data_IF_882919308172
#
_entry.id   IF_882919308172
#
_cell.length_a   1.000
_cell.length_b   1.000
_cell.length_c   1.000
_cell.angle_alpha   90.00
_cell.angle_beta   90.00
_cell.angle_gamma   90.00
#
_symmetry.space_group_name_H-M   'P 1'
#
loop_
_entity.id
_entity.type
_entity.pdbx_description
1 polymer ?
#
# COMPACT_ATOMS: atom_id res chain seq x y z
N UNK A 1 5.19 -6.48 18.24
CA UNK A 1 3.83 -6.25 17.94
C UNK A 1 3.92 -5.54 16.67
N UNK A 2 2.90 -5.85 15.54
CA UNK A 2 2.86 -5.31 14.60
C UNK A 2 2.80 -4.02 14.14
N UNK A 3 3.35 -2.93 13.97
CA UNK A 3 2.47 -1.54 14.08
C UNK A 3 1.98 -1.54 12.39
N UNK A 4 0.60 -1.23 12.46
CA UNK A 4 0.15 -1.21 11.29
C UNK A 4 -0.34 0.74 11.04
N UNK A 5 -0.06 0.62 9.87
CA UNK A 5 -0.15 2.23 9.82
C UNK A 5 -1.20 2.43 8.53
N UNK A 6 -1.70 3.28 8.40
CA UNK A 6 -2.64 4.06 7.46
C UNK A 6 -2.02 5.33 6.88
N UNK A 7 -2.53 4.92 5.10
CA UNK A 7 -2.16 6.02 4.22
C UNK A 7 -3.05 5.74 3.19
N UNK A 8 -3.06 7.11 2.33
CA UNK A 8 -3.96 7.03 1.16
C UNK A 8 -2.91 6.97 -0.42
N UNK A 9 -3.78 5.90 -1.12
CA UNK A 9 -3.05 5.14 -2.46
C UNK A 9 -2.71 6.60 -3.15
N UNK A 10 -1.42 7.14 -3.66
CA UNK A 10 -0.90 7.86 -4.13
C UNK A 10 -1.70 7.48 -5.89
N UNK A 11 -1.08 6.55 -6.19
CA UNK A 11 -1.67 5.59 -7.72
C UNK A 11 -1.17 4.68 -7.71
N UNK A 12 -1.92 4.30 -8.70
CA UNK A 12 -0.96 2.43 -8.41
C UNK A 12 -1.47 1.97 -10.00
N UNK A 13 -0.71 1.72 -10.76
CA UNK A 13 -0.44 0.97 -12.05
C UNK A 13 -0.50 -0.48 -12.33
N UNK A 14 -1.82 -0.75 -12.51
CA UNK A 14 -3.19 -1.94 -11.87
C UNK A 14 -2.00 -3.17 -13.54
N UNK A 15 -1.72 -2.70 -14.61
CA UNK A 15 -0.96 -2.81 -15.41
C UNK A 15 0.48 -3.80 -14.87
N UNK A 16 1.45 -3.14 -14.23
CA UNK A 16 2.60 -3.29 -13.66
C UNK A 16 2.26 -3.83 -12.24
N UNK A 17 1.50 -3.69 -11.68
CA UNK A 17 1.34 -4.01 -10.34
C UNK A 17 1.63 -4.21 -9.30
N UNK A 18 2.25 -2.10 -8.93
CA UNK A 18 2.57 -1.43 -8.60
C UNK A 18 2.20 -0.06 -8.46
N UNK A 19 2.73 0.57 -6.58
CA UNK A 19 2.23 1.91 -6.58
C UNK A 19 2.81 2.29 -5.52
N UNK A 20 2.39 3.30 -4.91
CA UNK A 20 2.54 3.78 -3.82
C UNK A 20 0.89 4.67 -3.13
N UNK A 21 1.90 4.47 -1.74
CA UNK A 21 0.84 4.75 -0.58
C UNK A 21 1.15 6.11 0.36
N UNK A 22 0.95 7.32 0.35
CA UNK A 22 1.06 8.53 1.03
C UNK A 22 0.97 8.35 2.18
N UNK A 23 1.76 8.20 3.03
CA UNK A 23 1.33 8.53 4.71
C UNK A 23 1.76 9.81 5.00
N UNK A 24 0.57 10.33 5.91
CA UNK A 24 0.55 11.70 6.92
C UNK A 24 1.67 11.77 7.32
N UNK A 25 2.57 12.92 6.60
CA UNK A 25 3.65 13.45 7.47
C UNK A 25 4.94 12.55 7.49
N UNK A 26 5.05 11.74 6.35
CA UNK A 26 6.29 11.02 6.10
C UNK A 26 6.12 10.84 4.36
N UNK A 27 7.04 9.67 4.36
CA UNK A 27 7.74 9.75 2.83
C UNK A 27 6.73 8.50 2.41
N UNK A 28 6.48 8.36 0.78
CA UNK A 28 5.83 7.95 0.31
C UNK A 28 6.62 6.52 0.17
N UNK A 29 5.61 5.26 0.59
CA UNK A 29 5.65 3.97 0.88
C UNK A 29 5.52 3.15 -0.65
N UNK A 30 6.24 1.79 -0.95
CA UNK A 30 6.40 1.27 -2.33
C UNK A 30 5.34 0.34 -2.27
N UNK A 31 4.19 -0.29 -2.88
CA UNK A 31 3.61 -1.05 -2.59
C UNK A 31 3.42 -1.82 -3.92
N UNK A 32 3.29 -3.07 -3.89
CA UNK A 32 3.27 -4.04 -4.84
C UNK A 32 2.05 -4.95 -4.77
N UNK A 33 1.46 -5.49 -5.87
CA UNK A 33 0.23 -6.54 -5.93
C UNK A 33 0.07 -7.76 -4.94
N UNK A 34 1.64 -7.93 -4.87
CA UNK A 34 1.73 -9.54 -4.09
C UNK A 34 1.46 -8.69 -2.58
N UNK A 35 1.76 -7.48 -2.01
CA UNK A 35 1.88 -7.29 -0.82
C UNK A 35 0.20 -6.74 -0.72
N UNK A 36 -0.78 -7.31 -1.50
CA UNK A 36 -2.07 -6.55 -1.01
C UNK A 36 -3.05 -7.90 -0.26
N UNK A 37 -3.64 -7.65 0.13
CA UNK A 37 -4.72 -8.93 0.67
C UNK A 37 -5.61 -8.90 0.50
N UNK A 38 -6.47 -9.70 -0.21
CA UNK A 38 -7.48 -10.01 -0.64
C UNK A 38 -8.06 -11.60 -1.53
N UNK A 39 -8.74 -11.75 -2.13
CA UNK A 39 -8.86 -12.67 -3.29
C UNK A 39 -9.14 -11.89 -4.42
N UNK A 40 -8.49 -12.62 -5.45
CA UNK A 40 -9.19 -12.05 -6.83
C UNK A 40 -8.42 -10.65 -7.20
N UNK A 41 -8.73 -9.80 -7.90
CA UNK A 41 -8.30 -8.68 -8.07
C UNK A 41 -8.11 -7.68 -6.74
N UNK A 42 -6.64 -7.81 -6.94
CA UNK A 42 -5.24 -7.16 -5.70
C UNK A 42 -5.29 -5.94 -6.49
N UNK A 43 -6.02 -4.81 -6.70
CA UNK A 43 -5.72 -3.44 -7.45
C UNK A 43 -6.15 -2.68 -6.25
N UNK A 44 -5.49 -1.12 -6.47
CA UNK A 44 -5.96 -0.21 -5.30
C UNK A 44 -6.01 1.11 -6.99
N UNK A 45 -7.13 1.86 -5.86
CA UNK A 45 -7.11 3.10 -6.52
C UNK A 45 -6.77 4.39 -6.16
N UNK A 46 -6.35 5.62 -6.99
CA UNK A 46 -6.20 6.78 -6.44
C UNK A 46 -7.06 6.91 -5.22
N UNK A 47 -6.70 7.47 -4.32
CA UNK A 47 -7.96 7.95 -2.96
C UNK A 47 -8.09 7.54 -2.03
N UNK A 48 -7.75 5.64 -2.52
CA UNK A 48 -7.89 4.95 -1.32
C UNK A 48 -7.30 4.68 -0.03
N UNK A 49 -8.35 4.77 0.77
CA UNK A 49 -7.38 4.18 2.00
C UNK A 49 -7.16 3.11 2.82
N UNK A 50 -5.99 3.19 2.75
CA UNK A 50 -5.18 1.05 3.51
C UNK A 50 -4.43 1.41 4.65
N UNK A 51 -5.05 0.27 4.88
CA UNK A 51 -3.63 -0.10 6.15
C UNK A 51 -2.65 -0.82 5.96
N UNK A 52 -1.96 -0.82 6.50
CA UNK A 52 -0.85 -2.04 5.88
C UNK A 52 0.34 -2.27 7.35
N UNK A 53 1.16 -2.87 6.93
CA UNK A 53 2.75 -3.32 7.93
C UNK A 53 3.59 -2.06 7.49
N UNK A 54 4.03 -1.79 8.11
CA UNK A 54 5.57 -1.33 7.15
C UNK A 54 6.91 -2.12 6.86
N UNK A 55 7.15 -2.33 6.45
CA UNK A 55 8.83 -3.20 6.16
C UNK A 55 9.89 -2.56 5.59
N UNK A 56 10.81 -2.72 5.58
CA UNK A 56 11.79 -2.07 4.89
C UNK A 56 12.13 -3.22 3.76
N UNK A 57 12.19 -2.82 2.27
CA UNK A 57 12.45 -3.33 1.21
C UNK A 57 14.16 -3.07 0.93
N UNK A 58 14.41 -3.46 -0.42
CA UNK A 58 15.33 -2.83 -1.36
C UNK A 58 15.20 -1.84 -1.61
N UNK A 59 14.36 -1.31 -1.86
CA UNK A 59 14.00 0.18 -2.90
C UNK A 59 13.75 1.18 -1.20
N UNK A 60 13.74 0.96 0.11
CA UNK A 60 12.97 1.52 1.10
C UNK A 60 11.76 1.40 1.80
N UNK A 61 11.00 2.13 2.44
CA UNK A 61 9.95 1.51 2.93
C UNK A 61 8.88 1.40 2.14
N UNK A 62 8.45 -0.38 2.68
CA UNK A 62 7.06 -1.01 1.36
C UNK A 62 6.29 -1.36 2.65
N UNK A 63 5.00 -1.56 2.18
CA UNK A 63 4.15 -1.75 2.76
C UNK A 63 3.58 -3.25 2.32
N UNK A 64 2.98 -4.43 3.27
CA UNK A 64 2.39 -5.21 3.10
C UNK A 64 1.56 -5.32 3.78
N UNK A 65 0.65 -6.34 3.39
CA UNK A 65 -0.90 -7.16 4.35
C UNK A 65 -1.35 -5.54 3.86
N UNK A 66 -1.60 -5.43 3.12
CA UNK A 66 -2.21 -4.20 2.46
C UNK A 66 -3.84 -4.35 2.93
N UNK A 67 -4.59 -3.38 3.43
CA UNK A 67 -6.10 -3.56 3.38
C UNK A 67 -6.59 -2.44 3.02
N UNK A 68 -7.58 -2.45 2.10
CA UNK A 68 -8.52 -1.34 1.92
C UNK A 68 -9.17 -0.91 2.90
N UNK A 69 -9.23 0.14 3.79
CA UNK A 69 -10.39 0.26 4.78
C UNK A 69 -11.22 1.62 4.40
N UNK A 70 -11.06 2.23 3.59
CA UNK A 70 -12.05 3.51 3.46
C UNK A 70 -12.36 3.49 1.94
N UNK A 71 -13.36 4.11 1.37
CA UNK A 71 -13.89 4.12 -0.07
C UNK A 71 -13.33 4.99 -0.66
#
# INVERSE_FOLDING_TARGET
MADRETGTVKWFDNAKGYGFVVREDQEDVFVHYSGIRGEGYRTLEEGQQVEFSLVQGDKGPQAQDIVVIGE
#
